data_IF_660734430961
#
_entry.id   IF_660734430961
#
_cell.length_a   1.000
_cell.length_b   1.000
_cell.length_c   1.000
_cell.angle_alpha   90.00
_cell.angle_beta   90.00
_cell.angle_gamma   90.00
#
_symmetry.space_group_name_H-M   'P 1'
#
loop_
_entity.id
_entity.type
_entity.pdbx_description
1 polymer ?
#
# COMPACT_ATOMS: atom_id res chain seq x y z
N UNK A 1 -8.73 -2.16 -30.05
CA UNK A 1 -6.99 -2.51 -29.53
C UNK A 1 -6.70 -3.29 -30.56
N UNK A 2 -5.37 -2.97 -31.14
CA UNK A 2 -4.43 -3.42 -32.16
C UNK A 2 -3.32 -4.61 -31.46
N UNK A 3 -3.29 -5.54 -31.94
CA UNK A 3 -2.16 -6.29 -31.86
C UNK A 3 -0.84 -5.73 -31.42
N UNK A 4 -0.36 -4.84 -32.31
CA UNK A 4 0.56 -3.92 -31.40
C UNK A 4 0.83 -3.89 -30.41
N UNK A 5 -0.48 -2.71 -30.12
CA UNK A 5 -0.41 -1.92 -28.92
C UNK A 5 -0.67 -2.94 -27.49
N UNK A 6 -1.36 -3.73 -27.56
CA UNK A 6 -1.36 -4.88 -26.75
C UNK A 6 0.17 -5.58 -26.57
N UNK A 7 1.12 -5.62 -27.56
CA UNK A 7 2.18 -6.24 -27.38
C UNK A 7 2.97 -5.34 -26.19
N UNK A 8 2.65 -3.85 -26.69
CA UNK A 8 3.31 -2.94 -26.39
C UNK A 8 3.14 -2.85 -24.73
N UNK A 9 2.06 -2.69 -24.29
CA UNK A 9 1.30 -3.06 -22.81
C UNK A 9 2.00 -3.99 -22.03
N UNK A 10 2.34 -4.91 -22.95
CA UNK A 10 2.67 -6.67 -22.72
C UNK A 10 3.98 -6.47 -21.53
N UNK A 11 4.90 -5.69 -23.34
CA UNK A 11 6.67 -5.36 -22.55
C UNK A 11 6.37 -4.11 -21.57
N UNK A 12 6.14 -3.08 -21.37
CA UNK A 12 5.72 -2.12 -20.53
C UNK A 12 5.06 -2.64 -19.25
N UNK A 13 4.57 -4.12 -18.77
CA UNK A 13 3.85 -4.21 -17.89
C UNK A 13 2.81 -3.12 -17.39
N UNK A 14 2.06 -2.55 -18.29
CA UNK A 14 0.71 -1.50 -18.04
C UNK A 14 -0.21 -2.15 -17.83
N UNK A 15 -0.50 -1.12 -16.31
CA UNK A 15 -1.51 -1.62 -15.55
C UNK A 15 -2.75 -1.41 -16.36
N UNK A 16 -2.79 -0.03 -16.58
CA UNK A 16 -3.93 0.79 -17.37
C UNK A 16 -4.85 0.28 -18.37
N UNK A 17 -3.99 -1.22 -18.73
CA UNK A 17 -4.64 -2.22 -19.81
C UNK A 17 -5.16 -4.13 -19.04
N UNK A 18 -4.71 -3.42 -17.32
CA UNK A 18 -5.62 -4.69 -16.89
C UNK A 18 -6.97 -4.46 -16.54
N UNK A 19 -7.53 -5.52 -17.11
CA UNK A 19 -8.93 -6.18 -17.56
C UNK A 19 -9.52 -5.95 -18.48
N UNK A 20 -8.43 -5.05 -19.62
CA UNK A 20 -9.29 -4.72 -21.34
C UNK A 20 -9.21 -6.39 -22.02
N UNK A 21 -7.95 -7.07 -21.61
CA UNK A 21 -7.31 -7.82 -22.59
C UNK A 21 -6.24 -8.96 -21.38
N UNK A 22 -6.38 -10.13 -22.23
CA UNK A 22 -5.40 -11.24 -21.23
C UNK A 22 -4.48 -11.51 -22.44
N UNK A 23 -3.00 -11.75 -21.82
CA UNK A 23 -2.38 -12.50 -22.88
C UNK A 23 -1.86 -14.06 -22.49
N UNK A 24 -1.73 -15.25 -23.29
CA UNK A 24 -1.09 -15.96 -23.00
C UNK A 24 0.10 -16.69 -23.53
N UNK A 25 0.55 -17.27 -22.86
CA UNK A 25 2.14 -18.02 -23.35
C UNK A 25 2.00 -19.25 -23.93
N UNK A 26 1.93 -19.83 -24.83
CA UNK A 26 1.97 -21.15 -26.06
C UNK A 26 2.57 -22.10 -25.40
N UNK A 27 3.95 -21.86 -25.29
CA UNK A 27 4.50 -23.20 -24.68
C UNK A 27 4.90 -23.02 -22.97
N UNK A 28 4.07 -22.00 -22.09
CA UNK A 28 3.73 -22.29 -20.71
C UNK A 28 1.83 -22.87 -20.62
N UNK A 29 1.21 -22.82 -21.46
CA UNK A 29 0.46 -23.28 -21.23
C UNK A 29 -0.59 -21.64 -20.17
N UNK A 30 0.32 -20.51 -19.90
CA UNK A 30 -0.29 -19.86 -18.79
C UNK A 30 -0.64 -18.55 -19.29
N UNK A 31 -2.33 -18.17 -19.47
CA UNK A 31 -2.40 -16.39 -19.14
C UNK A 31 -2.26 -15.75 -18.20
N UNK A 32 -1.94 -14.34 -18.42
CA UNK A 32 -1.45 -13.52 -17.77
C UNK A 32 -2.07 -11.93 -18.05
N UNK A 33 -2.12 -11.20 -16.91
CA UNK A 33 -2.46 -9.72 -17.36
C UNK A 33 -1.92 -8.73 -17.97
N UNK A 34 -1.57 -8.16 -18.59
CA UNK A 34 -0.53 -6.40 -19.23
C UNK A 34 -0.16 -6.51 -17.78
N UNK A 35 -0.30 -6.10 -16.66
CA UNK A 35 0.46 -5.38 -15.87
C UNK A 35 1.37 -6.85 -15.19
N UNK A 36 1.52 -8.00 -15.75
CA UNK A 36 2.18 -8.69 -15.16
C UNK A 36 4.03 -8.86 -15.11
N UNK A 37 4.37 -9.00 -13.35
CA UNK A 37 6.22 -8.19 -13.45
C UNK A 37 6.74 -9.38 -14.06
N UNK A 38 6.20 -10.61 -14.30
CA UNK A 38 6.99 -12.09 -15.40
C UNK A 38 7.90 -11.41 -16.64
N UNK A 39 9.35 -12.02 -16.71
CA UNK A 39 9.98 -12.07 -17.56
C UNK A 39 8.76 -12.08 -19.02
N UNK A 40 9.07 -10.68 -19.99
CA UNK A 40 8.42 -10.73 -21.18
C UNK A 40 8.55 -12.02 -22.05
N UNK A 41 7.51 -12.68 -22.52
CA UNK A 41 7.64 -14.23 -23.56
C UNK A 41 8.58 -13.27 -25.13
N UNK A 42 8.30 -14.03 -26.10
CA UNK A 42 8.45 -13.94 -26.94
C UNK A 42 6.97 -13.45 -27.90
N UNK A 43 7.06 -12.18 -28.49
CA UNK A 43 6.04 -12.19 -29.57
C UNK A 43 5.22 -13.57 -30.62
N UNK A 44 6.06 -14.21 -30.68
CA UNK A 44 5.38 -15.40 -31.59
C UNK A 44 5.17 -16.74 -30.53
N UNK A 45 5.26 -16.33 -29.57
CA UNK A 45 4.98 -17.35 -28.08
C UNK A 45 3.30 -16.96 -28.06
N UNK A 46 2.91 -15.79 -28.36
CA UNK A 46 1.43 -14.79 -27.82
C UNK A 46 0.77 -15.03 -28.64
N UNK A 47 -0.71 -15.22 -27.54
CA UNK A 47 -2.16 -14.95 -27.92
C UNK A 47 -2.52 -14.16 -27.12
N UNK A 48 -3.91 -13.69 -27.47
CA UNK A 48 -4.42 -12.43 -26.80
C UNK A 48 -5.81 -12.96 -26.65
N UNK A 49 -6.89 -13.06 -25.78
CA UNK A 49 -8.44 -12.86 -25.26
C UNK A 49 -8.88 -11.27 -24.78
N UNK A 50 -9.98 -11.40 -24.75
CA UNK A 50 -10.83 -10.06 -24.57
C UNK A 50 -11.32 -10.85 -22.97
N UNK A 51 -11.17 -12.21 -22.47
CA UNK A 51 -11.78 -12.41 -21.01
C UNK A 51 -10.44 -13.78 -20.75
N UNK A 52 -10.34 -14.22 -19.52
CA UNK A 52 -9.62 -15.06 -18.91
C UNK A 52 -10.58 -16.10 -18.73
N UNK A 53 -11.80 -16.10 -19.12
CA UNK A 53 -12.85 -17.52 -20.01
C UNK A 53 -12.41 -17.72 -20.77
N UNK A 54 -12.27 -16.79 -21.80
CA UNK A 54 -11.97 -17.63 -23.36
C UNK A 54 -10.04 -17.63 -23.17
N UNK A 55 -9.53 -17.72 -22.56
CA UNK A 55 -8.41 -18.46 -22.05
C UNK A 55 -8.41 -19.51 -21.38
N UNK A 56 -9.19 -19.60 -20.47
CA UNK A 56 -9.18 -20.81 -19.71
C UNK A 56 -9.96 -22.13 -20.75
N UNK A 57 -11.02 -21.52 -21.84
CA UNK A 57 -11.97 -22.54 -22.94
C UNK A 57 -11.03 -22.95 -23.70
N UNK A 58 -9.58 -22.28 -24.05
CA UNK A 58 -8.37 -22.44 -25.11
C UNK A 58 -8.02 -23.48 -24.11
N UNK A 59 -8.05 -23.37 -23.21
CA UNK A 59 -6.98 -24.80 -22.38
C UNK A 59 -5.60 -23.67 -21.54
N UNK A 60 -5.70 -22.80 -21.65
CA UNK A 60 -4.64 -21.64 -20.46
C UNK A 60 -5.02 -21.98 -19.26
N UNK A 61 -3.93 -22.23 -18.21
CA UNK A 61 -4.41 -21.66 -16.67
C UNK A 61 -3.90 -20.37 -16.23
N UNK A 62 -4.49 -19.83 -15.15
CA UNK A 62 -4.22 -18.69 -14.76
C UNK A 62 -2.96 -18.28 -13.94
N UNK A 63 -2.37 -17.22 -14.28
CA UNK A 63 -0.80 -17.09 -13.84
C UNK A 63 -0.65 -16.94 -12.21
N UNK A 64 -0.04 -18.01 -11.72
CA UNK A 64 -0.14 -17.70 -10.20
C UNK A 64 0.75 -16.39 -9.26
N UNK A 65 1.73 -15.97 -10.39
CA UNK A 65 1.93 -14.78 -9.86
C UNK A 65 1.33 -13.39 -9.80
N UNK A 66 0.53 -13.13 -11.04
CA UNK A 66 -0.52 -11.78 -10.96
C UNK A 66 -1.60 -12.18 -11.10
N UNK A 67 -2.07 -13.66 -10.45
CA UNK A 67 -3.71 -14.12 -10.45
C UNK A 67 -4.61 -13.91 -11.40
N UNK A 68 -4.32 -13.59 -12.95
CA UNK A 68 -5.18 -13.51 -13.74
C UNK A 68 -6.50 -14.06 -14.01
N UNK A 69 -7.16 -14.66 -13.12
CA UNK A 69 -8.10 -15.27 -12.54
C UNK A 69 -9.13 -14.75 -11.88
N UNK A 70 -8.40 -13.09 -11.27
CA UNK A 70 -8.75 -12.32 -9.81
C UNK A 70 -8.53 -11.07 -10.90
N UNK A 71 -9.59 -10.31 -11.14
CA UNK A 71 -9.75 -9.17 -12.23
C UNK A 71 -8.99 -8.00 -11.30
N UNK A 72 -9.43 -8.00 -9.98
CA UNK A 72 -9.39 -7.06 -9.19
C UNK A 72 -7.96 -7.52 -7.80
N UNK A 73 -7.15 -8.28 -8.04
CA UNK A 73 -5.93 -9.19 -7.55
C UNK A 73 -5.04 -8.02 -7.51
N UNK A 74 -4.81 -7.35 -6.60
CA UNK A 74 -4.06 -6.22 -6.06
C UNK A 74 -2.76 -6.69 -5.05
N UNK A 75 -2.37 -7.75 -4.82
CA UNK A 75 -1.61 -7.99 -3.88
C UNK A 75 -0.82 -7.42 -3.07
N UNK A 76 -0.36 -6.35 -3.34
CA UNK A 76 0.54 -5.18 -3.09
C UNK A 76 -0.35 -4.09 -2.28
N UNK A 77 -1.29 -3.81 -3.03
CA UNK A 77 -2.85 -3.06 -2.26
C UNK A 77 -3.13 -3.69 -1.48
N UNK A 78 -3.76 -4.85 -1.68
CA UNK A 78 -4.16 -5.60 -0.31
C UNK A 78 -3.34 -5.64 0.87
N UNK A 79 -2.05 -5.88 1.23
CA UNK A 79 -0.64 -6.04 1.72
C UNK A 79 -0.81 -4.53 2.43
N UNK A 80 -0.63 -3.57 1.57
CA UNK A 80 -0.24 -1.87 1.82
C UNK A 80 -1.55 -1.62 2.90
N UNK A 81 -2.81 -2.33 2.33
CA UNK A 81 -4.46 -1.94 2.94
C UNK A 81 -3.86 -2.22 4.98
N UNK A 82 -3.37 -3.68 4.70
CA UNK A 82 -3.38 -4.70 5.90
C UNK A 82 -2.48 -4.25 6.90
N UNK A 83 -0.91 -3.49 6.15
CA UNK A 83 -0.07 -2.65 7.21
C UNK A 83 -1.13 -1.13 7.64
N UNK A 84 -1.33 -0.52 6.60
CA UNK A 84 -2.36 0.46 7.01
C UNK A 84 -3.60 0.28 8.12
N UNK A 85 -4.39 -0.68 8.33
CA UNK A 85 -5.08 -1.37 9.02
C UNK A 85 -4.18 -1.43 10.66
N UNK A 86 -3.32 -2.19 10.24
CA UNK A 86 -2.49 -2.54 11.46
C UNK A 86 -1.96 -1.81 12.62
N UNK A 87 -1.43 -0.51 11.78
CA UNK A 87 -1.02 0.92 11.94
C UNK A 87 -1.67 1.71 13.10
N UNK A 88 -3.28 1.88 12.03
CA UNK A 88 -4.07 2.54 12.56
C UNK A 88 -4.77 1.80 14.27
N UNK A 89 -4.46 0.21 14.35
CA UNK A 89 -5.23 -0.09 15.41
C UNK A 89 -3.65 -0.30 16.51
N UNK A 90 -2.15 -0.11 16.13
CA UNK A 90 -1.39 0.53 16.76
C UNK A 90 -0.70 -1.14 17.30
N UNK A 91 -1.13 -2.07 16.42
CA UNK A 91 -0.68 -3.34 16.37
C UNK A 91 0.86 -3.63 15.46
N UNK A 92 1.03 -4.68 16.13
CA UNK A 92 2.86 -5.32 15.34
C UNK A 92 2.34 -5.79 13.94
N UNK A 93 3.78 -5.30 13.26
CA UNK A 93 4.46 -5.68 11.59
C UNK A 93 4.79 -6.97 11.27
N UNK A 94 5.03 -7.72 12.87
CA UNK A 94 6.53 -8.83 12.34
C UNK A 94 5.33 -9.92 11.94
N UNK A 95 3.93 -10.26 11.60
CA UNK A 95 3.41 -11.01 11.11
C UNK A 95 2.94 -10.94 9.51
N UNK A 96 3.17 -9.57 8.89
CA UNK A 96 2.61 -9.60 7.67
C UNK A 96 3.24 -10.11 6.93
N UNK A 97 4.70 -11.04 7.22
CA UNK A 97 5.44 -11.97 6.13
C UNK A 97 6.03 -11.20 4.75
N UNK A 98 6.45 -9.95 5.51
CA UNK A 98 7.41 -9.27 4.42
C UNK A 98 8.84 -8.35 5.34
N UNK A 99 9.97 -8.58 4.57
CA UNK A 99 10.94 -7.82 5.23
C UNK A 99 10.80 -6.12 5.72
N UNK A 100 11.38 -5.32 6.39
CA UNK A 100 10.80 -4.08 6.62
C UNK A 100 11.17 -2.96 5.83
N UNK A 101 11.61 -3.63 4.66
CA UNK A 101 12.14 -2.30 3.36
C UNK A 101 11.14 -2.68 2.85
N UNK A 102 10.98 -4.08 2.30
CA UNK A 102 9.64 -4.66 1.14
C UNK A 102 8.37 -3.61 1.97
N UNK A 103 8.03 -4.22 3.00
CA UNK A 103 6.46 -3.45 3.68
C UNK A 103 6.61 -2.01 3.74
N UNK A 104 8.01 -0.93 3.58
CA UNK A 104 7.98 0.52 3.16
C UNK A 104 8.11 0.24 1.98
N UNK A 105 8.36 -0.16 0.98
CA UNK A 105 8.34 -0.24 -0.49
C UNK A 105 6.88 -0.35 -0.61
N UNK A 106 6.37 -1.43 -0.50
CA UNK A 106 5.15 -1.22 -0.89
C UNK A 106 3.95 -0.53 -0.15
N UNK A 107 3.94 0.36 1.31
CA UNK A 107 3.43 0.77 1.44
C UNK A 107 3.54 2.65 0.71
N UNK A 108 4.78 2.92 0.62
CA UNK A 108 5.18 4.07 -0.39
C UNK A 108 4.12 3.82 -1.22
N UNK A 109 4.38 3.20 -1.89
CA UNK A 109 3.94 2.89 -3.78
C UNK A 109 2.43 3.13 -3.25
N UNK A 110 1.91 2.59 -2.02
CA UNK A 110 0.40 2.88 -2.21
C UNK A 110 0.07 4.39 -2.12
N UNK A 111 0.53 4.51 -0.52
CA UNK A 111 0.08 5.91 0.31
C UNK A 111 0.91 7.00 0.00
N UNK A 112 2.06 7.04 -1.19
CA UNK A 112 2.78 7.99 -0.82
C UNK A 112 3.66 8.05 0.47
N UNK A 113 3.72 7.55 1.43
CA UNK A 113 4.33 7.77 2.56
C UNK A 113 4.82 6.72 2.82
N UNK A 114 6.18 6.44 3.93
CA UNK A 114 6.69 5.36 4.66
C UNK A 114 5.54 4.70 5.43
N UNK A 115 5.27 3.41 6.33
CA UNK A 115 5.19 3.30 7.53
C UNK A 115 5.01 3.76 8.66
N UNK A 116 6.32 4.20 8.81
CA UNK A 116 6.81 5.21 10.11
C UNK A 116 6.08 6.19 9.52
N UNK A 117 6.11 7.31 8.88
CA UNK A 117 5.49 8.74 8.73
C UNK A 117 4.21 8.69 8.85
N UNK A 118 3.60 7.32 8.52
CA UNK A 118 2.15 7.31 8.70
C UNK A 118 1.57 7.33 10.12
N UNK A 119 2.57 6.41 10.90
CA UNK A 119 2.38 6.24 12.32
C UNK A 119 2.72 7.61 13.26
N UNK A 120 3.69 8.63 12.45
CA UNK A 120 4.18 9.82 13.55
C UNK A 120 2.78 10.64 12.89
N UNK A 121 2.37 10.32 11.97
CA UNK A 121 1.17 11.39 11.43
C UNK A 121 -0.08 11.01 12.19
N UNK A 122 -0.46 9.89 12.64
CA UNK A 122 -1.32 9.56 13.93
C UNK A 122 -1.21 9.57 15.13
N UNK A 123 0.33 9.25 15.42
CA UNK A 123 0.49 10.19 16.78
C UNK A 123 0.26 11.58 16.96
N UNK A 124 0.46 12.56 15.72
CA UNK A 124 0.93 13.95 15.83
C UNK A 124 -0.74 14.05 16.23
N UNK A 125 -1.66 13.29 15.17
CA UNK A 125 -3.78 13.66 15.35
C UNK A 125 -4.10 13.28 16.53
N UNK A 126 -3.36 11.91 17.17
CA UNK A 126 -4.31 11.90 18.39
C UNK A 126 -3.26 12.62 19.87
N UNK A 127 -2.63 13.32 19.44
CA UNK A 127 -2.03 14.00 20.24
C UNK A 127 -2.84 15.86 20.67
N UNK A 128 -2.75 16.06 19.26
CA UNK A 128 -3.26 17.27 19.16
C UNK A 128 -4.56 17.33 19.36
N UNK A 129 -5.54 16.18 19.25
CA UNK A 129 -6.80 16.28 19.27
C UNK A 129 -7.40 16.10 21.34
N UNK A 130 -6.38 15.74 22.17
CA UNK A 130 -6.27 15.37 22.93
C UNK A 130 -5.43 16.81 23.78
N UNK A 131 -4.72 17.19 23.52
CA UNK A 131 -4.31 18.33 23.90
C UNK A 131 -5.62 19.96 23.71
N UNK A 132 -6.41 19.36 22.73
CA UNK A 132 -6.98 20.75 22.70
C UNK A 132 -8.65 20.18 23.05
N UNK A 133 -8.79 18.98 23.18
CA UNK A 133 -10.23 18.77 23.85
C UNK A 133 -10.24 17.76 25.47
N UNK A 134 -9.15 17.93 25.97
CA UNK A 134 -9.04 16.98 27.34
C UNK A 134 -8.11 18.16 28.48
N UNK A 135 -8.90 18.02 29.33
CA UNK A 135 -7.43 18.67 30.60
C UNK A 135 -5.94 17.90 31.05
N UNK A 136 -5.66 16.58 30.60
CA UNK A 136 -5.06 15.47 30.99
C UNK A 136 -3.68 16.02 30.82
N UNK A 137 -2.67 15.63 32.12
CA UNK A 137 -1.70 15.82 31.85
C UNK A 137 -0.84 15.53 30.34
N UNK A 138 -0.06 16.91 30.19
CA UNK A 138 0.62 16.27 28.92
C UNK A 138 1.52 15.04 28.72
N UNK A 139 2.30 13.94 30.02
CA UNK A 139 2.74 13.18 30.27
C UNK A 139 1.71 11.87 29.76
N UNK A 140 0.16 12.01 30.32
CA UNK A 140 -0.69 10.57 30.08
C UNK A 140 -0.52 10.60 28.58
N UNK A 141 -1.11 12.37 28.01
CA UNK A 141 -1.14 12.70 26.58
C UNK A 141 -0.09 12.28 25.77
N UNK A 142 1.47 11.98 26.16
CA UNK A 142 2.37 11.38 25.56
C UNK A 142 2.18 10.31 25.23
N UNK A 143 2.03 9.03 26.56
CA UNK A 143 1.87 7.99 26.72
C UNK A 143 0.66 7.56 25.35
N UNK A 144 -0.68 7.53 25.88
CA UNK A 144 -1.66 7.70 24.84
C UNK A 144 -1.52 7.84 23.62
N UNK A 145 -1.05 8.92 23.13
CA UNK A 145 -0.38 8.93 21.98
C UNK A 145 1.10 7.91 21.11
N UNK A 146 0.99 7.28 22.37
CA UNK A 146 2.31 6.18 21.63
C UNK A 146 3.82 6.10 22.17
N UNK A 147 3.92 7.43 22.72
CA UNK A 147 5.22 7.31 23.05
C UNK A 147 6.10 7.05 24.53
N UNK A 148 7.00 6.70 24.64
CA UNK A 148 8.03 6.13 25.43
C UNK A 148 8.46 6.93 26.69
N UNK A 149 8.81 7.95 26.29
CA UNK A 149 8.54 9.59 27.01
C UNK A 149 8.44 10.47 27.03
N UNK A 150 8.48 11.10 27.89
CA UNK A 150 8.03 12.78 27.41
C UNK A 150 8.76 13.55 26.82
N UNK A 151 10.20 13.55 27.30
CA UNK A 151 10.80 14.15 26.10
C UNK A 151 11.31 13.63 24.82
N UNK A 152 10.74 12.40 24.24
CA UNK A 152 10.85 11.80 23.04
C UNK A 152 9.47 12.71 22.39
N UNK A 153 8.10 12.91 23.44
CA UNK A 153 7.14 13.20 22.57
C UNK A 153 7.57 15.28 22.65
N UNK A 154 7.33 15.71 23.62
CA UNK A 154 7.73 17.03 23.47
C UNK A 154 9.03 17.26 22.31
N UNK A 155 9.96 16.50 21.96
CA UNK A 155 11.00 17.01 20.56
C UNK A 155 10.25 16.50 19.24
N UNK A 156 9.08 15.55 19.32
CA UNK A 156 8.73 15.37 18.13
C UNK A 156 7.59 15.90 18.00
N UNK A 157 6.97 16.61 18.75
CA UNK A 157 6.01 17.85 19.19
C UNK A 157 6.04 18.89 18.17
N UNK A 158 7.36 19.27 18.92
CA UNK A 158 7.58 20.48 18.89
C UNK A 158 8.49 20.40 17.26
N UNK A 159 9.15 19.39 16.88
CA UNK A 159 9.84 19.49 15.22
C UNK A 159 8.41 19.56 14.50
N UNK A 160 7.05 18.95 14.86
CA UNK A 160 5.81 19.10 13.57
C UNK A 160 5.00 20.19 13.33
N UNK A 161 5.06 20.76 14.78
CA UNK A 161 4.26 21.84 15.28
C UNK A 161 4.67 22.96 15.28
N UNK A 162 6.04 23.30 15.50
CA UNK A 162 6.66 24.48 15.46
C UNK A 162 6.62 24.92 17.36
N UNK A 163 5.58 24.09 17.94
CA UNK A 163 5.34 24.64 19.37
C UNK A 163 5.19 23.68 20.44
N UNK A 164 5.42 23.87 21.62
CA UNK A 164 5.45 22.92 22.78
C UNK A 164 4.16 22.65 22.64
N UNK A 165 3.94 21.23 23.43
CA UNK A 165 2.28 20.57 23.44
C UNK A 165 1.55 21.49 24.70
N UNK A 166 2.29 22.09 25.75
CA UNK A 166 1.60 23.19 26.30
C UNK A 166 1.57 24.33 25.59
N UNK A 167 1.92 24.85 25.41
CA UNK A 167 1.63 26.25 24.03
C UNK A 167 0.45 25.71 23.41
N UNK A 168 0.73 24.76 22.20
CA UNK A 168 -0.28 24.29 21.81
C UNK A 168 -1.68 24.12 22.29
N UNK A 169 -2.08 23.32 23.60
CA UNK A 169 -2.60 23.34 24.49
C UNK A 169 -3.13 24.67 24.83
N UNK A 170 -2.81 25.44 24.95
CA UNK A 170 -3.16 27.15 25.71
C UNK A 170 -4.11 27.92 24.49
N UNK A 171 -3.36 27.29 23.47
CA UNK A 171 -4.10 28.57 22.22
C UNK A 171 -5.35 27.50 21.35
N UNK A 172 -5.56 26.25 21.63
CA UNK A 172 -6.56 25.24 21.17
C UNK A 172 -7.70 24.77 22.07
N UNK A 173 -7.28 24.91 23.29
CA UNK A 173 -8.25 24.44 24.19
C UNK A 173 -9.17 24.94 24.27
N UNK A 174 -10.61 24.50 23.90
CA UNK A 174 -11.97 25.35 23.69
C UNK A 174 -12.48 24.58 25.09
N UNK A 175 -12.72 26.16 25.76
CA UNK A 175 -13.16 26.34 27.53
C UNK A 175 -14.66 25.70 27.20
#
# INVERSE_FOLDING_TARGET
MTEPEMWEAVQRSDASYDGLFFYAVKTTGIFCRPSCKSKPPKRENLCYFASGEEARAAGFRPCKRCRSDLLEYQPMREIAAEIKARLDKVSSLDDVGLTPRRMTDVFKQEYGVTPKEYADLLRLRTAKEMLAGSSEKVIDVAYQAGFSSLAAFNRFFKQQTGQTPTAYRKEHQVL
#
